data_IF_082997269578
#
_entry.id   IF_082997269578
#
_cell.length_a   1.000
_cell.length_b   1.000
_cell.length_c   1.000
_cell.angle_alpha   90.00
_cell.angle_beta   90.00
_cell.angle_gamma   90.00
#
_symmetry.space_group_name_H-M   'P 1'
#
loop_
_entity.id
_entity.type
_entity.pdbx_description
1 polymer ?
#
# COMPACT_ATOMS: atom_id res chain seq x y z
N UNK A 1 -40.93 -10.43 -9.28
CA UNK A 1 -41.04 -11.94 -8.65
C UNK A 1 -39.22 -11.72 -8.11
N UNK A 2 -38.90 -12.41 -6.66
CA UNK A 2 -37.96 -12.33 -5.86
C UNK A 2 -37.89 -11.42 -5.78
N UNK A 3 -38.47 -10.95 -4.38
CA UNK A 3 -38.26 -10.12 -2.69
C UNK A 3 -38.81 -10.91 -1.59
N UNK A 4 -38.56 -11.45 -1.55
CA UNK A 4 -39.45 -12.47 -0.17
C UNK A 4 -38.71 -13.45 0.33
N UNK A 5 -37.28 -13.45 0.34
CA UNK A 5 -36.76 -14.95 1.35
C UNK A 5 -35.63 -14.86 2.47
N UNK A 6 -36.08 -13.79 3.30
CA UNK A 6 -35.20 -13.13 4.79
C UNK A 6 -35.79 -13.00 5.85
N UNK A 7 -36.90 -13.47 6.10
CA UNK A 7 -37.46 -13.14 7.73
C UNK A 7 -37.86 -14.81 8.04
N UNK A 8 -37.24 -15.55 9.04
CA UNK A 8 -37.70 -16.04 10.05
C UNK A 8 -36.52 -17.22 10.77
N UNK A 9 -35.47 -16.71 11.87
CA UNK A 9 -34.63 -17.47 12.62
C UNK A 9 -34.87 -16.83 13.67
N UNK A 10 -34.97 -18.27 14.96
CA UNK A 10 -35.22 -17.33 15.91
C UNK A 10 -35.41 -16.72 16.92
N UNK A 11 -35.75 -15.70 17.66
CA UNK A 11 -35.31 -15.42 19.06
C UNK A 11 -35.87 -16.26 20.10
N UNK A 12 -34.57 -16.69 20.79
CA UNK A 12 -34.54 -17.02 22.23
C UNK A 12 -34.37 -16.28 23.01
N UNK A 13 -35.66 -16.65 23.83
CA UNK A 13 -36.36 -15.81 24.90
C UNK A 13 -35.36 -15.72 25.63
N UNK A 14 -34.82 -16.94 26.34
CA UNK A 14 -33.62 -16.98 27.22
C UNK A 14 -32.08 -15.76 27.44
N UNK A 15 -32.17 -15.35 26.27
CA UNK A 15 -30.59 -14.39 26.85
C UNK A 15 -31.00 -12.53 26.85
N UNK A 16 -32.02 -12.82 27.20
CA UNK A 16 -32.56 -11.20 27.39
C UNK A 16 -32.32 -11.09 29.03
N UNK A 17 -32.24 -12.42 29.92
CA UNK A 17 -32.41 -12.05 31.17
C UNK A 17 -30.48 -11.31 31.74
N UNK A 18 -29.50 -12.07 30.76
CA UNK A 18 -28.26 -12.09 31.55
C UNK A 18 -27.35 -10.71 31.36
N UNK A 19 -28.55 -9.46 30.38
CA UNK A 19 -27.49 -8.30 30.06
C UNK A 19 -27.65 -7.47 31.25
N UNK A 20 -29.01 -7.81 32.33
CA UNK A 20 -29.24 -6.72 33.32
C UNK A 20 -28.30 -6.66 34.33
N UNK A 21 -27.27 -7.61 34.40
CA UNK A 21 -26.56 -7.44 35.82
C UNK A 21 -24.81 -7.22 35.47
N UNK A 22 -24.83 -6.74 34.27
CA UNK A 22 -23.25 -5.81 33.95
C UNK A 22 -23.16 -4.35 33.89
N UNK A 23 -24.60 -3.68 33.95
CA UNK A 23 -24.48 -2.17 33.51
C UNK A 23 -24.98 -1.64 34.54
N UNK A 24 -24.39 -1.83 35.89
CA UNK A 24 -24.46 -1.28 37.46
C UNK A 24 -23.24 -0.38 37.43
N UNK A 25 -21.80 -0.80 37.25
CA UNK A 25 -20.72 -0.28 37.63
C UNK A 25 -20.22 0.75 36.30
N UNK A 26 -20.50 1.02 35.46
CA UNK A 26 -20.49 2.18 34.69
C UNK A 26 -20.33 3.53 34.89
N UNK A 27 -19.69 4.47 35.17
CA UNK A 27 -20.06 5.62 35.40
C UNK A 27 -20.92 6.23 34.51
N UNK A 28 -21.19 7.33 34.79
CA UNK A 28 -23.01 7.85 33.58
C UNK A 28 -21.85 8.70 32.70
N UNK A 29 -22.71 8.68 31.58
CA UNK A 29 -22.47 8.58 30.37
C UNK A 29 -22.07 10.71 30.12
N UNK A 30 -22.14 10.97 31.53
CA UNK A 30 -21.50 12.59 31.74
C UNK A 30 -20.21 12.67 32.39
N UNK A 31 -19.63 11.56 33.17
CA UNK A 31 -18.76 11.67 33.77
C UNK A 31 -17.60 11.39 32.37
N UNK A 32 -17.51 10.09 31.82
CA UNK A 32 -17.30 9.98 30.60
C UNK A 32 -16.66 10.96 29.44
N UNK A 33 -17.95 11.27 29.22
CA UNK A 33 -17.90 12.54 28.38
C UNK A 33 -17.18 13.97 28.86
N UNK A 34 -17.32 14.53 30.08
CA UNK A 34 -16.41 15.39 30.60
C UNK A 34 -14.66 15.11 30.72
N UNK A 35 -14.57 13.94 31.46
CA UNK A 35 -13.33 13.29 31.38
C UNK A 35 -12.52 13.35 30.27
N UNK A 36 -13.43 12.70 28.81
CA UNK A 36 -13.11 13.36 27.22
C UNK A 36 -12.87 14.80 26.92
N UNK A 37 -13.44 15.36 27.53
CA UNK A 37 -13.54 16.69 27.46
C UNK A 37 -12.56 17.83 27.70
N UNK A 38 -11.98 17.24 29.10
CA UNK A 38 -11.31 17.45 29.98
C UNK A 38 -9.83 17.26 29.56
N UNK A 39 -9.56 16.07 29.16
CA UNK A 39 -8.59 15.63 28.29
C UNK A 39 -8.32 16.26 26.85
N UNK A 40 -9.49 16.50 26.30
CA UNK A 40 -9.16 17.39 25.22
C UNK A 40 -8.94 18.62 25.57
N UNK A 41 -8.99 19.12 26.28
CA UNK A 41 -8.89 20.70 27.08
C UNK A 41 -6.75 20.47 27.65
N UNK A 42 -7.16 19.65 28.17
CA UNK A 42 -5.45 20.05 28.58
C UNK A 42 -4.82 19.31 27.45
N UNK A 43 -5.02 18.52 26.42
CA UNK A 43 -4.13 18.06 25.30
C UNK A 43 -4.30 19.89 24.27
N UNK A 44 -5.08 20.50 24.85
CA UNK A 44 -4.91 21.85 23.88
C UNK A 44 -4.27 23.25 24.68
N UNK A 45 -3.51 22.65 25.85
CA UNK A 45 -2.61 24.21 26.07
C UNK A 45 -1.27 24.04 24.96
N UNK A 46 -1.02 25.11 25.39
CA UNK A 46 -0.39 26.42 24.15
C UNK A 46 1.10 25.28 23.76
N UNK A 47 1.14 26.16 22.25
CA UNK A 47 2.68 25.63 21.80
C UNK A 47 3.59 26.79 22.51
N UNK A 48 5.08 26.42 22.61
CA UNK A 48 5.77 27.11 22.88
C UNK A 48 6.32 27.45 21.50
N UNK A 49 5.78 27.30 20.29
CA UNK A 49 6.69 28.02 19.18
C UNK A 49 5.31 28.43 18.53
N UNK A 50 4.20 28.73 18.90
CA UNK A 50 3.23 29.35 17.91
C UNK A 50 2.77 28.87 16.73
N UNK A 51 3.65 27.62 16.67
CA UNK A 51 2.71 27.22 15.22
C UNK A 51 1.28 25.95 15.02
N UNK A 52 0.21 26.67 14.42
CA UNK A 52 -0.81 26.56 14.54
C UNK A 52 -1.37 24.93 14.10
N UNK A 53 -0.22 24.23 14.33
CA UNK A 53 -0.55 22.48 13.11
C UNK A 53 -1.29 22.05 14.59
N UNK A 54 -2.50 21.13 14.73
CA UNK A 54 -2.97 20.61 15.37
C UNK A 54 -2.70 18.58 14.51
N UNK A 55 -2.40 18.23 15.97
CA UNK A 55 -1.92 16.49 15.16
C UNK A 55 -3.02 15.97 16.13
N UNK A 56 -3.73 15.03 15.15
CA UNK A 56 -4.50 14.47 15.99
C UNK A 56 -4.20 12.66 15.32
N UNK A 57 -3.54 11.73 16.55
CA UNK A 57 -3.98 10.80 17.00
C UNK A 57 -5.30 9.23 16.64
N UNK A 58 -4.78 8.46 15.20
CA UNK A 58 -5.67 7.57 15.01
C UNK A 58 -5.03 5.99 15.53
N UNK A 59 -5.47 5.92 16.47
CA UNK A 59 -5.77 4.34 17.18
C UNK A 59 -6.12 3.33 16.41
N UNK A 60 -5.34 2.70 15.38
CA UNK A 60 -6.05 1.79 14.35
C UNK A 60 -5.62 0.19 15.17
N UNK A 61 -6.47 -0.32 14.68
CA UNK A 61 -6.23 -1.66 14.66
C UNK A 61 -5.93 -2.27 12.85
N UNK A 62 -4.83 -2.12 12.90
CA UNK A 62 -4.26 -2.11 11.61
C UNK A 62 -4.58 -3.46 10.42
N UNK A 63 -5.18 -4.51 11.90
CA UNK A 63 -5.31 -5.91 11.49
C UNK A 63 -6.50 -6.27 10.45
N UNK A 64 -7.86 -4.71 10.53
CA UNK A 64 -9.13 -5.27 10.40
C UNK A 64 -9.65 -4.83 8.93
N UNK A 65 -8.16 -4.50 8.03
CA UNK A 65 -8.26 -4.98 6.46
C UNK A 65 -10.07 -4.63 5.75
N UNK A 66 -10.24 -3.42 6.41
CA UNK A 66 -11.26 -2.68 6.16
C UNK A 66 -11.82 -2.04 4.59
N UNK A 67 -10.81 -2.32 3.67
CA UNK A 67 -10.47 -2.07 2.65
C UNK A 67 -10.40 -3.00 1.73
N UNK A 68 -10.63 -3.84 2.24
CA UNK A 68 -10.64 -5.18 1.59
C UNK A 68 -11.16 -5.66 0.11
N UNK A 69 -10.92 -5.70 -0.93
CA UNK A 69 -11.67 -5.90 -2.10
C UNK A 69 -12.93 -4.53 -2.39
N UNK A 70 -12.22 -3.53 -1.82
CA UNK A 70 -12.85 -2.36 -2.21
C UNK A 70 -12.57 -1.55 -3.14
N UNK A 71 -11.46 -2.08 -3.96
CA UNK A 71 -10.58 -1.33 -4.73
C UNK A 71 -11.40 -1.78 -6.07
N UNK A 72 -11.58 -0.86 -6.95
CA UNK A 72 -11.97 -1.29 -8.32
C UNK A 72 -11.66 -0.45 -8.97
N UNK A 73 -10.96 -1.20 -10.42
CA UNK A 73 -10.71 -0.48 -12.09
C UNK A 73 -12.25 0.03 -13.16
N UNK A 74 -11.84 0.97 -12.80
CA UNK A 74 -13.16 1.12 -14.75
C UNK A 74 -13.25 0.68 -15.82
N UNK A 75 -13.39 -0.41 -16.29
CA UNK A 75 -12.79 -1.06 -17.39
C UNK A 75 -12.99 0.28 -18.83
N UNK A 76 -13.91 2.03 -18.44
CA UNK A 76 -13.85 2.62 -19.60
C UNK A 76 -12.36 3.49 -19.58
N UNK A 77 -12.82 4.29 -18.28
CA UNK A 77 -11.53 4.84 -18.23
C UNK A 77 -10.12 4.46 -17.36
N UNK A 78 -9.87 3.26 -17.41
CA UNK A 78 -9.21 2.86 -16.42
C UNK A 78 -8.62 3.17 -15.23
N UNK A 79 -9.20 4.45 -14.16
CA UNK A 79 -9.24 4.75 -13.27
C UNK A 79 -9.50 3.76 -12.03
N UNK A 80 -8.90 4.26 -11.04
CA UNK A 80 -8.80 3.00 -10.12
C UNK A 80 -9.49 3.76 -9.00
N UNK A 81 -10.56 3.45 -8.25
CA UNK A 81 -11.57 3.77 -7.48
C UNK A 81 -11.29 2.99 -6.28
N UNK A 82 -10.86 3.28 -5.19
CA UNK A 82 -11.31 2.83 -3.84
C UNK A 82 -12.64 3.32 -3.53
N UNK A 83 -13.68 2.33 -2.85
CA UNK A 83 -14.74 2.48 -2.04
C UNK A 83 -14.90 2.93 -0.68
N UNK A 84 -14.20 3.92 -0.47
CA UNK A 84 -13.65 4.50 1.23
C UNK A 84 -15.46 4.07 1.71
N UNK A 85 -15.18 3.74 3.01
CA UNK A 85 -16.33 3.83 4.16
C UNK A 85 -15.94 5.02 4.84
N UNK A 86 -17.34 5.57 5.30
CA UNK A 86 -16.95 6.51 5.42
C UNK A 86 -16.56 6.62 7.12
N UNK A 87 -15.79 5.63 7.71
CA UNK A 87 -15.49 5.46 8.72
C UNK A 87 -14.04 5.61 8.64
N UNK A 88 -13.52 5.47 7.35
CA UNK A 88 -12.25 5.55 6.43
C UNK A 88 -11.08 7.00 7.04
N UNK A 89 -10.44 7.57 7.77
CA UNK A 89 -9.90 8.81 7.57
C UNK A 89 -8.65 9.08 6.90
N UNK A 90 -8.51 10.05 6.08
CA UNK A 90 -7.86 10.81 5.33
C UNK A 90 -6.50 10.90 6.34
N UNK A 91 -5.52 9.61 6.88
CA UNK A 91 -4.04 9.98 7.37
C UNK A 91 -3.12 10.39 6.35
N UNK A 92 -2.91 11.61 6.98
CA UNK A 92 -1.67 11.76 6.04
C UNK A 92 -0.47 11.74 6.31
N UNK A 93 0.12 11.35 7.67
CA UNK A 93 1.28 10.75 8.36
C UNK A 93 0.99 9.34 8.73
N UNK A 94 2.71 8.58 8.61
CA UNK A 94 2.57 7.59 9.57
C UNK A 94 4.03 7.43 10.17
N UNK A 95 3.59 7.27 11.43
CA UNK A 95 4.70 7.20 12.24
C UNK A 95 5.02 5.56 13.04
N UNK A 96 6.26 5.26 11.74
CA UNK A 96 7.04 4.11 12.35
C UNK A 96 7.83 3.39 13.60
N UNK A 97 7.38 4.73 14.73
CA UNK A 97 7.84 4.64 16.03
C UNK A 97 6.57 3.88 16.56
N UNK A 98 4.93 4.43 16.31
CA UNK A 98 3.91 3.79 17.08
C UNK A 98 3.74 4.79 18.20
N UNK A 99 4.02 5.76 18.06
CA UNK A 99 4.31 6.48 19.31
C UNK A 99 2.49 7.39 19.08
N UNK A 100 1.99 7.12 20.37
CA UNK A 100 0.38 7.63 20.21
C UNK A 100 0.46 9.23 20.65
N UNK A 101 1.50 9.75 21.14
CA UNK A 101 1.74 11.40 21.02
C UNK A 101 3.09 12.09 20.10
N UNK A 102 2.77 12.47 19.10
CA UNK A 102 4.27 13.54 19.03
C UNK A 102 4.69 14.73 18.60
N UNK A 103 6.03 14.97 19.01
CA UNK A 103 6.47 16.48 19.23
C UNK A 103 5.49 17.30 19.24
N UNK A 104 5.57 18.35 19.43
CA UNK A 104 4.70 19.75 18.76
C UNK A 104 5.66 20.21 18.58
N UNK A 105 7.39 20.54 18.31
CA UNK A 105 8.00 21.93 18.27
C UNK A 105 8.16 21.19 16.44
N UNK A 106 8.27 22.32 15.59
CA UNK A 106 8.19 22.23 14.30
C UNK A 106 9.15 21.62 13.74
N UNK A 107 10.37 21.85 14.43
CA UNK A 107 11.73 21.92 14.13
C UNK A 107 12.27 20.14 14.48
N UNK A 108 11.47 19.37 16.20
CA UNK A 108 11.62 18.17 16.03
C UNK A 108 11.29 17.17 15.22
N UNK A 109 9.68 17.89 14.63
CA UNK A 109 8.81 16.90 13.74
C UNK A 109 9.74 16.70 12.14
N UNK A 110 10.62 18.18 11.93
CA UNK A 110 10.94 18.20 10.75
C UNK A 110 12.64 17.01 10.75
N UNK A 111 12.95 17.22 11.77
CA UNK A 111 14.22 16.28 12.10
C UNK A 111 14.13 14.71 12.08
N UNK A 112 12.27 14.20 12.89
CA UNK A 112 11.85 12.88 13.06
C UNK A 112 11.92 12.37 11.71
N UNK A 113 12.87 11.15 12.24
CA UNK A 113 13.08 9.84 10.68
C UNK A 113 12.44 9.16 10.93
N UNK A 114 11.46 9.42 11.95
CA UNK A 114 9.77 8.06 11.89
C UNK A 114 8.73 8.32 11.30
N UNK A 115 8.73 9.48 10.92
CA UNK A 115 7.31 10.29 10.17
C UNK A 115 7.82 9.93 8.84
N UNK A 116 6.49 9.21 8.02
CA UNK A 116 5.88 9.25 6.56
C UNK A 116 5.32 9.78 6.39
N UNK A 117 5.25 10.28 5.16
CA UNK A 117 4.34 10.90 4.49
C UNK A 117 3.75 9.48 3.09
N UNK A 118 2.30 9.09 3.66
CA UNK A 118 2.00 7.54 2.94
C UNK A 118 1.41 8.11 1.49
N UNK A 119 1.86 7.84 0.55
CA UNK A 119 1.52 7.90 -0.91
C UNK A 119 0.97 6.42 -1.53
N UNK A 120 -0.46 6.72 -1.79
CA UNK A 120 -1.07 5.73 -2.17
C UNK A 120 -0.78 4.98 -3.31
N UNK A 121 -0.34 3.79 -3.35
CA UNK A 121 0.05 2.98 -4.60
C UNK A 121 -1.88 2.38 -5.38
N UNK A 122 -2.24 3.01 -5.98
CA UNK A 122 -3.54 2.92 -6.05
C UNK A 122 -3.72 0.94 -7.25
N UNK A 123 -2.53 1.35 -8.10
CA UNK A 123 -2.52 0.05 -8.64
C UNK A 123 -2.68 -1.60 -8.20
N UNK A 124 -1.43 -1.34 -7.19
CA UNK A 124 -0.74 -2.35 -6.36
C UNK A 124 -1.97 -2.48 -5.39
N UNK A 125 -2.47 -1.45 -4.77
CA UNK A 125 -3.71 -1.68 -3.98
C UNK A 125 -5.18 -2.52 -5.16
N UNK A 126 -5.08 -2.36 -6.18
CA UNK A 126 -6.17 -3.10 -7.01
C UNK A 126 -5.73 -4.45 -7.36
N UNK A 127 -4.26 -4.62 -7.31
CA UNK A 127 -3.81 -5.80 -7.97
C UNK A 127 -4.00 -6.61 -6.69
N UNK A 128 -3.57 -6.61 -5.38
CA UNK A 128 -3.42 -6.63 -4.36
C UNK A 128 -5.17 -7.48 -3.75
N UNK A 129 -5.45 -6.47 -3.65
CA UNK A 129 -7.19 -6.72 -3.20
C UNK A 129 -7.78 -8.13 -4.21
N UNK A 130 -7.22 -7.87 -5.46
CA UNK A 130 -7.57 -8.98 -6.27
C UNK A 130 -7.61 -10.57 -6.30
N UNK A 131 -5.81 -9.99 -5.78
CA UNK A 131 -5.36 -11.31 -5.77
C UNK A 131 -5.63 -12.37 -4.70
N UNK A 132 -6.05 -11.25 -3.49
CA UNK A 132 -6.72 -11.52 -2.28
C UNK A 132 -7.98 -12.59 -2.45
N UNK A 133 -9.00 -11.83 -3.11
CA UNK A 133 -10.32 -11.97 -3.66
C UNK A 133 -10.46 -13.29 -4.13
N UNK A 134 -9.69 -13.44 -4.85
CA UNK A 134 -9.36 -14.67 -6.17
C UNK A 134 -8.06 -15.01 -6.32
N UNK A 135 -7.35 -16.00 -4.88
CA UNK A 135 -6.03 -17.17 -5.17
C UNK A 135 -6.36 -17.57 -6.37
N UNK A 136 -5.30 -17.60 -7.27
CA UNK A 136 -4.96 -18.38 -7.79
C UNK A 136 -3.96 -18.99 -7.98
N UNK A 137 -3.80 -20.28 -7.74
CA UNK A 137 -2.62 -21.34 -7.41
C UNK A 137 -2.17 -21.38 -5.55
N UNK A 138 -1.92 -22.76 -5.56
CA UNK A 138 -1.75 -23.03 -4.12
C UNK A 138 -2.93 -23.07 -2.61
N UNK A 139 -2.39 -24.09 -2.12
CA UNK A 139 -3.60 -24.32 -1.50
C UNK A 139 -3.99 -23.61 0.03
N UNK A 140 -5.49 -24.24 0.49
CA UNK A 140 -6.47 -23.29 0.91
C UNK A 140 -5.83 -22.32 2.17
N UNK A 141 -4.96 -22.22 2.37
CA UNK A 141 -3.80 -21.14 3.49
C UNK A 141 -4.06 -19.57 2.62
N UNK A 142 -4.87 -18.62 3.26
CA UNK A 142 -4.65 -17.37 2.46
C UNK A 142 -3.50 -16.76 2.80
N UNK A 143 -2.05 -17.11 2.51
CA UNK A 143 -0.70 -16.35 2.57
C UNK A 143 -0.99 -15.29 2.09
N UNK A 144 -1.02 -14.09 3.04
CA UNK A 144 -0.80 -12.44 2.75
C UNK A 144 0.39 -12.56 2.10
N UNK A 145 1.51 -12.99 2.88
CA UNK A 145 2.87 -12.49 1.97
C UNK A 145 3.08 -12.65 0.69
N UNK A 146 2.44 -14.10 0.23
CA UNK A 146 2.17 -14.41 -1.12
C UNK A 146 1.66 -13.41 -1.89
N UNK A 147 0.10 -13.21 -1.32
CA UNK A 147 -0.53 -11.95 -2.04
C UNK A 147 0.47 -10.62 -2.19
N UNK A 148 0.81 -10.10 -1.33
CA UNK A 148 1.31 -8.99 -0.74
C UNK A 148 2.63 -9.91 -2.43
N UNK A 149 3.55 -10.26 -2.47
CA UNK A 149 4.40 -10.49 -3.23
C UNK A 149 4.25 -10.79 -4.66
N UNK A 150 3.00 -11.39 -4.69
CA UNK A 150 2.40 -10.82 -6.44
C UNK A 150 2.06 -9.88 -6.87
N UNK A 151 1.30 -9.11 -5.70
CA UNK A 151 0.51 -7.60 -6.22
C UNK A 151 1.90 -6.64 -6.10
N UNK A 152 3.08 -6.95 -5.46
CA UNK A 152 4.31 -6.11 -6.01
C UNK A 152 5.30 -6.56 -6.64
N UNK A 153 5.33 -7.57 -7.20
CA UNK A 153 6.16 -8.38 -8.37
C UNK A 153 5.54 -7.84 -9.76
N UNK A 154 3.86 -7.32 -9.83
CA UNK A 154 3.65 -7.06 -10.98
C UNK A 154 4.08 -6.47 -11.74
N UNK A 155 3.66 -6.40 -12.78
CA UNK A 155 4.67 -5.24 -13.90
C UNK A 155 3.59 -4.09 -14.15
N UNK A 156 3.98 -2.60 -13.36
CA UNK A 156 2.17 -1.95 -13.23
C UNK A 156 2.81 -0.40 -13.36
N UNK A 157 2.03 0.60 -13.43
CA UNK A 157 2.12 1.75 -13.67
C UNK A 157 1.74 2.77 -12.62
N UNK A 158 2.75 2.76 -11.34
CA UNK A 158 2.23 3.77 -9.84
C UNK A 158 2.61 5.05 -10.37
N UNK A 159 2.74 6.09 -10.84
CA UNK A 159 2.89 7.20 -10.80
C UNK A 159 1.58 8.04 -11.19
N UNK A 160 1.06 8.68 -10.55
CA UNK A 160 -0.25 9.72 -10.66
C UNK A 160 0.01 10.48 -12.26
N UNK A 161 -0.41 10.00 -13.08
CA UNK A 161 -0.52 10.34 -14.70
C UNK A 161 -1.97 9.79 -15.36
N UNK A 162 -2.31 10.66 -16.12
CA UNK A 162 -3.57 10.50 -16.77
C UNK A 162 -3.18 9.93 -18.24
N UNK A 163 -2.03 10.41 -18.61
CA UNK A 163 -1.61 10.40 -19.88
C UNK A 163 -1.93 8.50 -20.40
N UNK A 164 -2.55 8.32 -21.36
CA UNK A 164 -2.55 7.01 -22.09
C UNK A 164 -3.38 6.15 -21.17
N UNK A 165 -3.67 6.18 -19.97
CA UNK A 165 -4.18 5.05 -19.36
C UNK A 165 -5.84 4.80 -19.61
N UNK A 166 -6.32 5.48 -20.12
CA UNK A 166 -7.87 5.46 -20.79
C UNK A 166 -8.25 4.45 -21.76
N UNK A 167 -9.24 3.56 -21.77
CA UNK A 167 -9.58 2.59 -22.79
C UNK A 167 -10.09 3.08 -24.01
N UNK A 168 -9.65 2.67 -25.29
CA UNK A 168 -10.32 3.10 -26.08
C UNK A 168 -11.78 3.53 -26.36
N UNK A 169 -12.53 2.53 -25.29
CA UNK A 169 -14.18 2.44 -24.97
C UNK A 169 -14.32 3.97 -24.47
N UNK A 170 -13.70 4.76 -24.13
CA UNK A 170 -14.03 6.15 -23.78
C UNK A 170 -13.99 6.88 -25.02
N UNK A 171 -13.37 6.98 -26.04
CA UNK A 171 -13.51 7.37 -27.21
C UNK A 171 -14.28 7.34 -28.27
N UNK A 172 -14.33 5.42 -27.77
CA UNK A 172 -15.40 5.04 -29.06
C UNK A 172 -17.01 5.89 -28.52
N UNK A 173 -17.37 5.58 -26.74
CA UNK A 173 -18.72 6.28 -26.78
C UNK A 173 -19.06 7.69 -27.03
N UNK A 174 -17.71 8.57 -27.67
CA UNK A 174 -18.20 9.75 -28.25
C UNK A 174 -18.14 9.54 -29.76
N UNK A 175 -16.98 8.70 -30.42
CA UNK A 175 -17.45 8.73 -31.73
C UNK A 175 -18.76 7.95 -32.06
N UNK A 176 -19.51 6.69 -31.61
CA UNK A 176 -20.46 6.19 -31.34
C UNK A 176 -21.32 7.41 -31.72
N UNK A 177 -21.79 8.09 -30.70
CA UNK A 177 -22.47 9.57 -30.40
C UNK A 177 -22.55 10.23 -31.72
N UNK A 178 -21.31 10.72 -32.70
CA UNK A 178 -20.85 11.45 -32.94
C UNK A 178 -21.25 10.78 -34.72
N UNK A 179 -21.12 10.01 -34.56
CA UNK A 179 -21.90 9.23 -35.85
C UNK A 179 -22.66 9.31 -36.28
N UNK A 180 -23.81 9.80 -35.56
CA UNK A 180 -25.18 10.12 -35.88
C UNK A 180 -25.45 11.31 -36.67
N UNK A 181 -24.10 12.14 -37.13
CA UNK A 181 -23.77 13.31 -37.92
C UNK A 181 -23.55 12.99 -39.39
N UNK A 182 -23.40 11.39 -39.05
CA UNK A 182 -23.25 10.93 -40.49
C UNK A 182 -24.73 10.98 -41.33
N UNK A 183 -25.23 10.95 -40.96
CA UNK A 183 -26.44 10.47 -41.37
C UNK A 183 -26.37 9.01 -42.14
N UNK A 184 -25.87 8.31 -41.54
CA UNK A 184 -24.75 6.54 -42.67
C UNK A 184 -25.63 5.87 -41.83
N UNK A 185 -26.18 5.05 -42.25
CA UNK A 185 -27.14 3.54 -41.55
C UNK A 185 -25.51 2.78 -41.14
N UNK A 186 -24.73 2.96 -42.07
CA UNK A 186 -23.99 1.65 -42.09
C UNK A 186 -22.40 2.55 -40.96
N UNK A 187 -22.38 3.90 -41.42
CA UNK A 187 -21.35 4.06 -40.27
C UNK A 187 -21.57 4.10 -38.82
N UNK A 188 -23.23 4.32 -38.99
CA UNK A 188 -23.73 4.06 -37.35
C UNK A 188 -23.16 3.21 -36.82
N UNK A 189 -23.91 1.97 -37.96
CA UNK A 189 -23.90 0.62 -37.13
C UNK A 189 -22.80 0.02 -36.96
N UNK A 190 -21.50 0.06 -38.23
CA UNK A 190 -20.43 0.01 -37.53
C UNK A 190 -19.18 0.88 -36.57
N UNK A 191 -19.36 1.84 -36.61
CA UNK A 191 -18.97 2.39 -35.09
C UNK A 191 -19.79 1.67 -33.90
N UNK A 192 -21.20 1.24 -33.74
CA UNK A 192 -21.30 1.08 -32.53
C UNK A 192 -21.06 -0.42 -32.98
N UNK A 193 -21.02 -1.63 -33.67
CA UNK A 193 -20.31 -2.78 -34.20
C UNK A 193 -18.79 -2.34 -32.71
N UNK A 194 -17.92 -1.51 -33.58
CA UNK A 194 -16.30 -1.04 -32.99
C UNK A 194 -16.56 -0.90 -31.87
N UNK A 195 -17.90 -0.25 -31.23
CA UNK A 195 -17.60 -0.02 -29.85
C UNK A 195 -17.88 -1.09 -28.58
N UNK A 196 -18.73 -1.99 -29.29
CA UNK A 196 -19.35 -3.29 -28.42
C UNK A 196 -18.04 -4.11 -28.27
N UNK A 197 -17.27 -4.42 -29.36
CA UNK A 197 -15.86 -5.01 -29.57
C UNK A 197 -15.20 -4.57 -28.66
N UNK A 198 -14.70 -3.06 -28.69
CA UNK A 198 -14.34 -2.34 -27.42
C UNK A 198 -14.01 -2.39 -25.98
N UNK A 199 -15.49 -2.73 -26.06
CA UNK A 199 -16.15 -2.72 -24.45
C UNK A 199 -15.85 -3.99 -24.33
N UNK A 200 -16.35 -5.08 -24.93
CA UNK A 200 -15.79 -6.53 -24.37
C UNK A 200 -14.32 -6.94 -24.19
N UNK A 201 -13.62 -6.16 -25.02
CA UNK A 201 -12.02 -6.33 -25.07
C UNK A 201 -11.93 -5.66 -23.76
N UNK A 202 -12.54 -4.45 -23.79
CA UNK A 202 -11.85 -3.70 -21.71
C UNK A 202 -12.21 -4.47 -20.92
N UNK A 203 -13.66 -5.09 -20.95
CA UNK A 203 -13.97 -5.81 -19.66
C UNK A 203 -13.13 -6.81 -19.51
N UNK A 204 -12.85 -7.77 -20.69
CA UNK A 204 -12.02 -8.96 -20.61
C UNK A 204 -10.66 -8.73 -20.32
N UNK A 205 -10.09 -7.34 -20.48
CA UNK A 205 -8.76 -7.07 -20.07
C UNK A 205 -9.11 -6.33 -18.78
N UNK A 206 -10.14 -6.24 -18.47
CA UNK A 206 -9.91 -5.72 -16.85
C UNK A 206 -9.82 -6.52 -15.38
N UNK A 207 -8.31 -7.46 -15.57
CA UNK A 207 -7.84 -8.23 -14.93
C UNK A 207 -6.59 -8.12 -14.36
N UNK A 208 -6.24 -8.14 -13.47
CA UNK A 208 -4.39 -8.09 -12.51
C UNK A 208 -3.62 -8.49 -14.17
N UNK A 209 -3.85 -10.00 -14.65
CA UNK A 209 -2.96 -10.09 -16.21
C UNK A 209 -3.16 -9.51 -17.35
N UNK A 210 -4.36 -8.85 -17.25
CA UNK A 210 -4.45 -8.88 -18.87
C UNK A 210 -4.91 -7.14 -19.00
N UNK A 211 -4.99 -6.35 -18.20
CA UNK A 211 -5.34 -4.83 -18.04
C UNK A 211 -3.92 -4.05 -19.02
N UNK A 212 -3.10 -4.55 -19.52
CA UNK A 212 -1.80 -3.68 -20.33
C UNK A 212 -2.33 -3.99 -21.97
N UNK A 213 -2.81 -5.24 -22.21
CA UNK A 213 -2.77 -5.61 -23.74
C UNK A 213 -4.25 -5.12 -23.94
N UNK A 214 -5.66 -4.32 -23.43
CA UNK A 214 -6.59 -3.99 -23.32
C UNK A 214 -5.63 -2.83 -25.17
N UNK A 215 -5.22 -1.55 -25.17
CA UNK A 215 -4.80 -1.37 -26.32
C UNK A 215 -4.52 -2.21 -27.59
N UNK A 216 -3.39 -3.04 -27.53
CA UNK A 216 -2.99 -4.12 -28.55
C UNK A 216 -4.25 -4.65 -29.01
N UNK A 217 -4.94 -5.38 -27.71
CA UNK A 217 -5.89 -6.11 -28.63
C UNK A 217 -7.17 -5.64 -29.06
N UNK A 218 -7.55 -4.12 -29.24
CA UNK A 218 -8.28 -3.63 -29.69
C UNK A 218 -7.65 -3.10 -31.08
N UNK A 219 -6.88 -2.56 -31.28
CA UNK A 219 -5.75 -1.84 -32.09
C UNK A 219 -6.19 -2.50 -33.74
N UNK A 220 -6.30 -3.62 -33.59
CA UNK A 220 -6.58 -4.43 -35.31
C UNK A 220 -8.32 -3.87 -35.30
N UNK A 221 -9.07 -3.94 -34.34
CA UNK A 221 -10.49 -3.65 -34.90
C UNK A 221 -10.54 -2.08 -35.13
N UNK A 222 -9.91 -1.22 -34.34
CA UNK A 222 -9.96 0.28 -34.78
C UNK A 222 -9.14 0.52 -36.28
N UNK A 223 -8.15 -0.06 -36.23
CA UNK A 223 -7.67 0.25 -37.77
C UNK A 223 -8.53 0.20 -38.98
N UNK A 224 -9.05 -1.30 -38.41
CA UNK A 224 -10.23 -1.97 -39.19
C UNK A 224 -11.03 -0.89 -39.49
N UNK A 225 -11.82 -0.12 -38.16
CA UNK A 225 -12.44 0.80 -38.84
C UNK A 225 -11.98 2.32 -38.99
N UNK A 226 -11.08 2.45 -38.62
CA UNK A 226 -10.45 3.15 -39.24
C UNK A 226 -10.17 3.53 -41.06
N UNK A 227 -9.66 2.72 -41.83
CA UNK A 227 -9.51 2.28 -43.13
C UNK A 227 -11.33 1.70 -43.56
N UNK A 228 -12.49 1.22 -43.22
CA UNK A 228 -13.66 1.61 -43.49
C UNK A 228 -14.15 3.09 -43.74
N UNK A 229 -14.15 3.71 -42.28
CA UNK A 229 -14.43 5.34 -42.78
C UNK A 229 -13.56 6.04 -43.96
N UNK A 230 -12.76 5.23 -44.08
CA UNK A 230 -11.74 5.69 -46.10
C UNK A 230 -12.56 5.14 -46.87
N UNK A 231 -13.09 3.75 -46.96
CA UNK A 231 -13.61 3.57 -48.10
C UNK A 231 -15.18 3.87 -48.27
N UNK A 232 -15.79 4.44 -47.21
CA UNK A 232 -17.11 4.71 -47.40
C UNK A 232 -17.38 6.42 -47.39
N UNK A 233 -16.21 6.94 -47.55
CA UNK A 233 -16.43 8.48 -47.50
C UNK A 233 -17.56 9.05 -48.17
N UNK A 234 -18.38 9.48 -47.55
CA UNK A 234 -19.43 10.36 -48.53
C UNK A 234 -19.35 11.59 -49.43
N UNK A 235 -19.81 11.55 -50.55
CA UNK A 235 -19.77 12.58 -51.46
C UNK A 235 -20.85 13.41 -51.67
N UNK A 236 -22.11 13.10 -51.08
CA UNK A 236 -23.13 13.76 -51.38
C UNK A 236 -24.07 15.17 -51.00
N UNK A 237 -24.12 15.01 -49.70
CA UNK A 237 -24.47 16.08 -48.54
C UNK A 237 -23.02 16.64 -48.02
N UNK A 238 -23.62 17.84 -47.75
CA UNK A 238 -22.13 18.55 -47.10
C UNK A 238 -22.14 18.27 -45.40
N UNK A 239 -23.67 18.08 -44.71
CA UNK A 239 -23.68 17.46 -43.53
C UNK A 239 -22.87 16.29 -43.05
N UNK A 240 -23.50 14.97 -43.93
CA UNK A 240 -22.68 13.85 -44.15
C UNK A 240 -20.90 13.86 -44.33
N UNK A 241 -20.46 14.91 -45.09
CA UNK A 241 -19.14 14.99 -45.12
C UNK A 241 -18.60 15.48 -43.62
N UNK A 242 -19.09 16.48 -43.16
CA UNK A 242 -18.66 17.34 -41.72
C UNK A 242 -18.89 15.98 -41.22
N UNK A 243 -19.50 15.37 -40.22
CA UNK A 243 -19.98 14.05 -39.96
C UNK A 243 -18.92 13.11 -39.89
N UNK A 244 -18.15 12.69 -41.06
CA UNK A 244 -17.31 11.77 -41.28
C UNK A 244 -16.34 12.16 -40.97
N UNK A 245 -15.99 13.81 -41.37
CA UNK A 245 -14.67 13.98 -41.42
C UNK A 245 -14.65 14.54 -39.40
N UNK A 246 -15.23 14.80 -38.90
CA UNK A 246 -15.54 14.57 -37.32
C UNK A 246 -15.14 13.58 -37.04
N UNK A 247 -15.75 12.56 -37.18
CA UNK A 247 -15.75 11.11 -36.87
C UNK A 247 -14.43 10.27 -37.13
N UNK A 248 -13.62 10.83 -38.35
CA UNK A 248 -12.46 9.82 -38.92
C UNK A 248 -11.22 11.22 -38.14
N UNK A 249 -11.47 12.33 -37.60
CA UNK A 249 -10.81 12.90 -36.51
C UNK A 249 -10.54 12.43 -35.15
N UNK A 250 -11.98 12.02 -34.58
CA UNK A 250 -12.00 11.24 -33.31
C UNK A 250 -11.19 10.01 -33.54
N UNK A 251 -11.36 9.33 -34.50
CA UNK A 251 -10.24 7.53 -34.63
C UNK A 251 -9.07 8.07 -34.39
N UNK A 252 -8.50 9.08 -35.79
CA UNK A 252 -7.49 9.57 -35.75
C UNK A 252 -6.45 10.36 -34.08
N UNK A 253 -7.21 10.46 -33.31
CA UNK A 253 -7.12 11.75 -32.26
C UNK A 253 -7.14 10.65 -31.29
N UNK A 254 -7.78 9.42 -30.84
CA UNK A 254 -7.95 8.62 -30.15
C UNK A 254 -6.56 7.65 -30.52
N UNK A 255 -6.14 6.88 -31.83
CA UNK A 255 -5.46 6.27 -32.25
C UNK A 255 -3.42 7.26 -31.85
N UNK A 256 -4.05 8.08 -32.14
CA UNK A 256 -2.56 8.82 -31.97
C UNK A 256 -2.59 9.51 -30.35
N UNK A 257 -3.63 10.20 -30.02
CA UNK A 257 -3.16 10.46 -28.74
C UNK A 257 -3.18 9.44 -27.52
N UNK A 258 -4.12 8.74 -27.74
CA UNK A 258 -4.34 7.40 -26.96
C UNK A 258 -2.92 6.22 -26.94
N UNK A 259 -2.57 6.01 -28.21
CA UNK A 259 -1.87 4.57 -28.17
C UNK A 259 -0.15 5.16 -28.40
N UNK A 260 0.11 6.14 -28.32
CA UNK A 260 1.37 7.07 -28.61
C UNK A 260 1.56 7.66 -27.08
N UNK A 261 0.47 8.29 -26.29
CA UNK A 261 0.36 8.63 -24.75
C UNK A 261 0.64 7.13 -23.95
N UNK A 262 0.27 6.26 -24.55
CA UNK A 262 0.19 4.38 -23.65
C UNK A 262 2.03 3.95 -24.17
N UNK A 263 2.49 3.98 -25.41
CA UNK A 263 4.02 3.92 -25.88
C UNK A 263 4.67 4.47 -24.91
N UNK A 264 4.86 5.96 -24.88
CA UNK A 264 5.69 6.79 -23.96
C UNK A 264 5.66 7.34 -22.50
N UNK A 265 3.98 6.25 -21.81
CA UNK A 265 4.06 6.10 -20.84
C UNK A 265 4.57 4.28 -20.72
N UNK A 266 4.65 3.71 -21.51
CA UNK A 266 5.17 2.81 -20.92
C UNK A 266 6.34 2.33 -20.86
N UNK A 267 7.49 3.08 -21.13
CA UNK A 267 9.17 3.18 -20.01
C UNK A 267 8.54 3.29 -18.72
N UNK A 268 7.75 3.59 -17.80
CA UNK A 268 7.66 3.99 -16.53
C UNK A 268 6.97 2.91 -15.82
N UNK A 269 6.46 1.89 -16.54
CA UNK A 269 5.89 0.34 -15.84
C UNK A 269 7.04 0.16 -15.03
N UNK A 270 7.04 -0.23 -13.48
CA UNK A 270 7.72 -1.01 -12.78
C UNK A 270 7.13 -2.31 -12.14
N UNK A 271 7.96 -2.48 -11.86
CA UNK A 271 7.66 -3.98 -10.27
C UNK A 271 8.59 -3.73 -9.00
N UNK A 272 7.85 -4.29 -8.04
CA UNK A 272 8.87 -4.28 -6.77
C UNK A 272 9.25 -5.57 -6.28
N UNK A 273 10.56 -5.89 -5.71
CA UNK A 273 11.23 -6.95 -5.78
C UNK A 273 10.88 -6.92 -4.13
N UNK A 274 10.47 -8.07 -3.35
CA UNK A 274 10.09 -7.82 -1.73
C UNK A 274 11.64 -7.91 -1.40
N UNK A 275 12.42 -7.48 -0.46
CA UNK A 275 13.78 -7.99 -0.21
C UNK A 275 13.27 -8.22 1.18
N UNK A 276 12.65 -7.66 2.65
CA UNK A 276 12.54 -7.69 3.85
C UNK A 276 11.12 -7.01 4.09
N UNK A 277 10.68 -8.00 5.63
CA UNK A 277 9.37 -7.53 6.11
C UNK A 277 10.09 -6.87 7.70
N UNK A 278 9.81 -5.66 7.91
CA UNK A 278 10.47 -5.17 9.00
C UNK A 278 9.92 -5.03 10.02
N UNK A 279 8.47 -5.61 9.66
CA UNK A 279 7.24 -5.78 11.11
C UNK A 279 6.27 -4.72 10.58
N UNK A 280 4.78 -5.07 11.49
CA UNK A 280 3.89 -4.41 11.34
C UNK A 280 3.32 -4.25 9.87
N UNK A 281 3.83 -4.97 9.23
CA UNK A 281 3.15 -5.01 7.35
C UNK A 281 4.23 -4.13 6.82
N UNK A 282 5.44 -3.58 6.93
CA UNK A 282 5.87 -2.76 6.10
C UNK A 282 7.19 -3.55 5.84
N UNK A 283 7.17 -2.92 4.42
CA UNK A 283 7.76 -4.15 3.54
C UNK A 283 9.32 -3.11 3.02
N UNK A 284 10.14 -3.37 2.84
CA UNK A 284 11.41 -3.24 1.85
C UNK A 284 11.22 -3.75 0.38
N UNK A 285 11.22 -2.81 0.12
CA UNK A 285 11.04 -3.18 -1.46
C UNK A 285 12.16 -2.21 -2.01
N UNK A 286 12.69 -3.52 -3.33
CA UNK A 286 13.78 -2.85 -4.41
C UNK A 286 12.89 -2.69 -5.65
N UNK A 287 12.87 -1.50 -6.14
CA UNK A 287 12.15 -1.47 -7.70
C UNK A 287 13.23 -1.74 -8.98
N UNK A 288 12.31 -2.28 -10.05
CA UNK A 288 12.75 -2.52 -10.86
C UNK A 288 12.06 -1.75 -12.26
N UNK A 289 12.62 -1.29 -12.85
CA UNK A 289 11.84 -0.32 -14.14
C UNK A 289 11.57 1.30 -13.38
N UNK A 290 10.97 1.75 -14.30
CA UNK A 290 10.82 3.25 -14.15
C UNK A 290 11.89 4.16 -13.90
N UNK A 291 13.38 3.28 -14.56
CA UNK A 291 14.62 4.07 -14.74
C UNK A 291 14.25 5.89 -14.84
N UNK A 292 14.92 6.80 -14.33
CA UNK A 292 14.88 8.07 -14.32
C UNK A 292 13.58 8.75 -13.97
N UNK A 293 12.55 8.05 -13.62
CA UNK A 293 10.96 8.82 -12.96
C UNK A 293 11.70 9.67 -12.14
N UNK A 294 12.72 9.41 -11.03
CA UNK A 294 13.09 10.68 -10.52
C UNK A 294 13.88 11.88 -11.51
N UNK A 295 14.75 11.55 -12.05
CA UNK A 295 14.67 12.99 -12.89
C UNK A 295 13.22 14.09 -13.62
N UNK A 296 12.15 13.13 -14.43
CA UNK A 296 11.15 13.84 -14.54
C UNK A 296 10.62 14.55 -13.80
N UNK A 297 10.28 13.87 -13.10
CA UNK A 297 9.30 14.41 -11.68
C UNK A 297 10.04 15.40 -10.37
N UNK A 298 11.05 15.21 -10.73
CA UNK A 298 12.34 16.34 -9.62
C UNK A 298 12.21 15.38 -8.18
N UNK A 299 11.64 13.94 -8.61
CA UNK A 299 12.22 13.34 -6.55
C UNK A 299 13.08 13.53 -6.88
N UNK A 300 13.77 13.97 -5.24
CA UNK A 300 15.09 13.68 -4.53
C UNK A 300 14.81 12.23 -4.04
N UNK A 301 16.18 11.50 -4.30
CA UNK A 301 16.66 9.93 -3.91
C UNK A 301 15.61 10.33 -1.93
N UNK A 302 14.63 9.63 -1.39
CA UNK A 302 14.73 9.50 -0.11
C UNK A 302 15.50 9.20 0.50
N UNK A 303 15.75 9.52 1.72
CA UNK A 303 17.08 8.93 2.42
C UNK A 303 16.55 8.88 3.93
N UNK A 304 16.45 7.24 3.34
CA UNK A 304 15.95 6.20 4.87
C UNK A 304 17.32 5.77 5.60
N UNK A 305 17.34 6.83 6.32
CA UNK A 305 18.51 5.65 7.97
C UNK A 305 18.56 4.64 7.62
N UNK A 306 19.88 3.47 7.13
CA UNK A 306 19.87 2.35 7.20
C UNK A 306 19.73 1.44 7.97
N UNK A 307 19.74 2.18 9.44
CA UNK A 307 19.78 1.71 10.43
C UNK A 307 18.16 1.08 11.04
N UNK A 308 17.51 2.16 10.84
CA UNK A 308 16.15 1.97 11.10
C UNK A 308 15.29 0.43 10.01
N UNK A 309 15.92 0.24 8.92
CA UNK A 309 15.43 -0.64 8.07
C UNK A 309 16.37 -1.87 8.48
N UNK A 310 17.47 -1.72 9.12
CA UNK A 310 18.23 -3.16 9.41
C UNK A 310 19.19 -3.37 8.07
N UNK A 311 19.37 -2.63 7.45
CA UNK A 311 20.06 -2.58 5.74
C UNK A 311 21.51 -1.96 5.93
N UNK A 312 22.50 -2.85 5.24
CA UNK A 312 23.81 -2.37 5.01
C UNK A 312 23.90 -0.81 3.93
N UNK A 313 23.30 -1.16 3.69
CA UNK A 313 23.48 0.32 2.27
C UNK A 313 21.86 0.46 1.78
N UNK A 314 21.26 1.60 2.02
CA UNK A 314 20.12 1.83 1.30
C UNK A 314 20.54 2.53 -0.48
N UNK A 315 19.63 2.93 -1.21
CA UNK A 315 20.02 3.13 -2.79
C UNK A 315 18.51 3.84 -2.87
N UNK A 316 18.76 4.39 -4.22
CA UNK A 316 17.69 5.01 -4.65
C UNK A 316 16.73 4.30 -5.28
N UNK A 317 16.72 2.92 -5.50
CA UNK A 317 15.52 2.08 -5.96
C UNK A 317 15.01 1.13 -5.03
N UNK A 318 15.73 1.40 -3.72
CA UNK A 318 14.92 1.38 -2.20
C UNK A 318 13.62 1.78 -1.89
N UNK A 319 12.28 1.16 -1.62
CA UNK A 319 11.34 1.84 -1.09
C UNK A 319 10.59 1.11 -0.02
N UNK A 320 10.17 1.59 1.23
CA UNK A 320 9.45 1.61 2.14
C UNK A 320 8.09 1.42 1.47
N UNK A 321 7.40 0.24 2.09
CA UNK A 321 5.66 -0.07 1.08
C UNK A 321 4.96 -0.15 2.43
N UNK A 322 4.22 0.01 2.81
CA UNK A 322 3.23 -0.43 3.91
C UNK A 322 1.84 -1.02 3.16
N UNK A 323 1.30 -1.99 3.96
CA UNK A 323 -0.35 -2.43 3.85
C UNK A 323 -0.76 -1.88 4.80
N UNK A 324 -2.02 -0.96 4.99
CA UNK A 324 -2.60 -0.34 5.61
C UNK A 324 -4.33 -0.62 5.30
N UNK A 325 -4.36 -1.27 6.41
CA UNK A 325 -6.00 -1.76 6.18
C UNK A 325 -6.28 -2.28 4.66
N UNK A 326 -5.64 -3.06 4.05
CA UNK A 326 -5.79 -3.08 2.29
C UNK A 326 -5.69 -2.27 1.32
N UNK A 327 -4.66 -1.38 2.08
CA UNK A 327 -4.34 0.01 0.75
C UNK A 327 -2.96 -0.33 1.07
N UNK A 328 -2.17 -0.26 -0.36
CA UNK A 328 -0.57 -0.41 -0.03
C UNK A 328 -0.37 1.08 -0.44
N UNK A 329 0.81 1.26 0.31
CA UNK A 329 1.47 3.09 0.56
C UNK A 329 2.78 2.62 0.56
N UNK A 330 3.29 3.62 -0.62
CA UNK A 330 4.93 3.93 -0.37
C UNK A 330 4.71 4.94 0.56
N UNK A 331 5.75 4.52 1.54
CA UNK A 331 6.05 5.98 3.15
C UNK A 331 7.25 6.10 2.17
N UNK A 332 7.20 7.56 2.40
CA UNK A 332 8.20 8.50 2.05
C UNK A 332 8.67 9.65 3.61
N UNK A 333 9.45 9.53 3.26
CA UNK A 333 10.40 10.23 4.81
C UNK A 333 9.70 12.37 4.49
N UNK A 334 9.21 12.41 5.91
CA UNK A 334 8.14 13.79 5.50
C UNK A 334 9.89 15.02 5.49
N UNK A 335 9.06 15.86 4.17
CA UNK A 335 9.87 16.72 4.28
C UNK A 335 9.43 18.25 5.16
N UNK A 336 10.63 18.88 5.09
CA UNK A 336 10.49 20.64 5.79
C UNK A 336 9.14 21.15 5.34
N UNK A 337 8.76 20.78 3.70
CA UNK A 337 8.09 21.32 3.04
C UNK A 337 6.53 20.31 2.77
N UNK A 338 6.63 18.96 3.04
CA UNK A 338 5.42 18.44 3.77
C UNK A 338 4.74 18.83 4.40
N UNK A 339 5.72 18.95 6.07
CA UNK A 339 5.20 19.38 7.08
C UNK A 339 4.52 21.08 6.81
N UNK A 340 5.19 22.01 6.13
CA UNK A 340 4.78 23.58 5.63
C UNK A 340 3.36 23.47 4.96
N UNK A 341 3.27 22.41 3.86
CA UNK A 341 1.90 22.04 3.26
C UNK A 341 0.86 21.53 4.32
N UNK A 342 1.07 20.66 5.09
CA UNK A 342 0.25 20.49 6.23
C UNK A 342 -0.61 21.09 7.19
N UNK A 343 0.43 22.29 7.36
CA UNK A 343 -0.20 23.33 8.40
C UNK A 343 -0.41 24.39 7.37
N UNK A 344 -0.82 24.50 6.02
CA UNK A 344 -1.52 25.38 5.25
C UNK A 344 -2.60 24.80 4.64
N UNK A 345 -2.98 23.58 4.81
CA UNK A 345 -3.71 23.02 4.55
C UNK A 345 -4.85 22.58 6.10
N UNK A 346 -4.32 22.66 6.96
CA UNK A 346 -4.51 22.79 8.32
C UNK A 346 -5.61 24.65 8.23
N UNK A 347 -4.39 25.39 8.35
CA UNK A 347 -5.21 26.68 8.43
C UNK A 347 -6.34 26.99 7.47
N UNK A 348 -6.05 26.81 6.18
CA UNK A 348 -6.97 26.75 5.13
C UNK A 348 -8.41 25.75 5.51
N UNK A 349 -8.90 24.57 5.70
CA UNK A 349 -9.56 23.90 6.14
C UNK A 349 -9.68 23.86 7.90
N UNK A 350 -9.46 24.05 8.76
CA UNK A 350 -9.24 23.62 10.08
C UNK A 350 -9.48 22.24 10.57
N UNK A 351 -8.92 21.72 10.00
CA UNK A 351 -9.16 19.93 10.07
C UNK A 351 -7.45 19.28 10.94
N UNK A 352 -7.75 18.89 11.65
CA UNK A 352 -6.31 18.59 11.88
C UNK A 352 -5.73 17.36 11.40
N UNK A 353 -4.25 17.32 10.85
CA UNK A 353 -3.46 16.79 10.49
C UNK A 353 -3.57 15.15 11.08
N UNK A 354 -4.26 14.42 10.71
CA UNK A 354 -4.51 12.59 11.50
C UNK A 354 -3.19 12.14 10.87
N UNK A 355 -2.40 11.66 11.68
CA UNK A 355 -1.68 10.34 11.60
C UNK A 355 -2.16 9.20 12.44
N UNK A 356 -1.20 7.85 12.09
CA UNK A 356 -1.21 6.70 12.46
C UNK A 356 0.08 5.87 13.08
N UNK A 357 -0.14 5.08 14.29
CA UNK A 357 1.11 4.08 14.69
C UNK A 357 0.82 3.18 13.84
N UNK A 358 2.20 2.93 13.31
CA UNK A 358 2.68 1.37 13.04
C UNK A 358 3.86 1.32 14.03
N UNK A 359 3.83 0.30 15.15
CA UNK A 359 4.71 -0.05 15.63
C UNK A 359 5.77 -1.10 15.38
N UNK A 360 6.54 -0.96 14.34
CA UNK A 360 7.66 -1.83 14.12
C UNK A 360 9.02 -2.09 14.84
N UNK A 361 8.93 -1.50 15.86
CA UNK A 361 10.00 -2.18 16.68
C UNK A 361 9.64 -2.58 17.85
N UNK A 362 8.17 -2.82 17.96
CA UNK A 362 7.87 -3.26 20.27
C UNK A 362 8.36 -4.69 19.57
N UNK A 363 8.03 -5.57 18.88
CA UNK A 363 8.42 -6.83 18.19
C UNK A 363 9.67 -7.36 18.92
N UNK A 364 10.31 -6.94 18.52
CA UNK A 364 12.23 -7.08 19.08
C UNK A 364 12.30 -7.49 20.55
N UNK A 365 11.65 -6.60 21.18
CA UNK A 365 11.59 -6.88 23.14
C UNK A 365 10.97 -7.76 23.23
N UNK A 366 9.59 -8.54 22.66
CA UNK A 366 9.52 -10.05 23.02
C UNK A 366 10.09 -11.28 22.73
N UNK A 367 10.55 -10.97 21.39
CA UNK A 367 11.60 -12.10 21.06
C UNK A 367 12.97 -12.35 22.19
N UNK A 368 13.58 -10.98 22.06
CA UNK A 368 14.75 -10.99 23.14
C UNK A 368 14.30 -11.75 24.45
N UNK A 369 13.01 -11.19 24.96
CA UNK A 369 12.69 -11.46 26.25
C UNK A 369 11.49 -12.93 26.72
N UNK A 370 11.86 -13.61 25.52
CA UNK A 370 10.79 -15.28 25.20
C UNK A 370 12.33 -15.86 25.19
N UNK A 371 13.57 -15.41 24.01
CA UNK A 371 14.70 -16.05 24.37
C UNK A 371 15.47 -16.06 25.41
N UNK A 372 15.09 -15.16 26.51
CA UNK A 372 15.54 -14.97 27.89
C UNK A 372 15.41 -15.59 28.95
N UNK A 373 13.77 -15.77 28.67
CA UNK A 373 13.16 -16.72 29.18
C UNK A 373 12.89 -17.92 29.19
N UNK A 374 13.38 -18.80 27.63
CA UNK A 374 13.20 -20.02 27.62
C UNK A 374 14.63 -20.08 27.96
N UNK A 375 15.51 -19.27 27.98
CA UNK A 375 16.87 -19.05 28.56
C UNK A 375 16.99 -19.50 29.83
N UNK A 376 15.98 -18.88 30.75
CA UNK A 376 16.02 -18.86 32.36
C UNK A 376 15.28 -20.57 32.36
N UNK A 377 13.87 -20.71 31.69
CA UNK A 377 13.84 -22.01 32.10
C UNK A 377 14.16 -23.48 31.42
N UNK A 378 15.14 -23.33 30.68
CA UNK A 378 16.55 -23.84 29.94
C UNK A 378 17.25 -24.15 30.67
N UNK A 379 18.00 -23.72 32.12
CA UNK A 379 18.61 -23.43 32.96
C UNK A 379 18.59 -25.19 33.49
N UNK A 380 19.08 -26.55 32.85
CA UNK A 380 19.03 -27.23 33.14
C UNK A 380 19.05 -27.98 35.00
N UNK A 381 17.94 -28.40 35.43
CA UNK A 381 17.96 -28.95 36.84
C UNK A 381 19.07 -29.63 37.24
N UNK A 382 19.54 -30.34 36.34
CA UNK A 382 21.18 -30.69 36.73
C UNK A 382 21.93 -29.66 36.52
N UNK A 383 22.01 -28.33 37.34
CA UNK A 383 22.98 -27.41 37.59
C UNK A 383 22.68 -27.39 39.05
N UNK A 384 21.37 -27.50 39.56
CA UNK A 384 21.15 -27.43 40.99
C UNK A 384 21.32 -28.68 41.90
N UNK A 385 21.47 -29.74 41.20
CA UNK A 385 22.48 -30.73 41.75
C UNK A 385 23.70 -31.38 41.85
N UNK A 386 23.96 -30.32 40.77
CA UNK A 386 25.84 -30.03 40.90
C UNK A 386 26.50 -29.24 41.49
N UNK A 387 26.05 -28.30 42.17
CA UNK A 387 26.84 -27.39 43.07
C UNK A 387 27.46 -28.41 44.54
N UNK A 388 27.68 -29.30 44.26
CA UNK A 388 28.73 -30.46 45.16
C UNK A 388 29.84 -30.50 44.64
N UNK A 389 30.25 -30.66 43.39
CA UNK A 389 31.42 -29.95 42.21
C UNK A 389 31.92 -29.32 42.11
N UNK A 390 31.05 -28.14 42.65
CA UNK A 390 31.47 -27.00 41.98
C UNK A 390 32.95 -26.03 42.69
N UNK A 391 33.99 -26.79 42.58
CA UNK A 391 35.53 -26.63 43.58
C UNK A 391 36.08 -26.62 42.33
N UNK A 392 35.99 -28.04 41.32
CA UNK A 392 37.35 -28.00 40.65
C UNK A 392 36.94 -27.37 39.41
N UNK A 393 35.42 -26.88 38.79
CA UNK A 393 35.12 -26.34 37.52
C UNK A 393 35.59 -24.81 37.91
N UNK A 394 35.68 -24.22 38.95
CA UNK A 394 35.54 -23.08 39.24
C UNK A 394 37.65 -22.78 39.21
N UNK A 395 38.23 -23.46 39.99
CA UNK A 395 39.96 -24.10 39.70
C UNK A 395 40.34 -23.58 37.80
N UNK A 396 39.29 -24.83 37.28
CA UNK A 396 39.86 -24.75 35.99
C UNK A 396 39.24 -23.66 34.83
N UNK A 397 38.42 -22.61 35.34
CA UNK A 397 38.09 -21.55 34.82
C UNK A 397 39.07 -20.32 35.51
N UNK A 398 39.81 -20.39 36.72
CA UNK A 398 40.86 -19.34 37.01
C UNK A 398 42.01 -19.64 36.47
N UNK A 399 42.12 -20.79 36.10
CA UNK A 399 43.50 -21.33 35.22
C UNK A 399 43.19 -20.75 33.80
N UNK A 400 42.50 -20.98 33.57
CA UNK A 400 42.08 -20.92 31.65
C UNK A 400 41.80 -18.93 31.75
N UNK A 401 41.71 -17.94 33.02
CA UNK A 401 42.34 -16.71 33.13
C UNK A 401 43.20 -16.31 33.21
N UNK A 402 43.76 -16.96 34.45
CA UNK A 402 45.47 -17.29 34.30
C UNK A 402 46.37 -17.26 32.90
N UNK A 403 45.90 -18.38 32.61
CA UNK A 403 46.61 -18.37 30.73
C UNK A 403 46.35 -17.50 29.69
N UNK A 404 45.25 -17.02 29.95
CA UNK A 404 44.94 -15.52 29.17
C UNK A 404 45.80 -14.28 28.94
N UNK A 405 45.46 -14.01 30.77
CA UNK A 405 46.50 -13.10 30.98
C UNK A 405 47.90 -13.57 30.75
N UNK A 406 48.82 -14.60 30.56
CA UNK A 406 50.10 -14.86 30.52
C UNK A 406 50.12 -14.80 29.04
N UNK A 407 49.11 -15.35 28.31
CA UNK A 407 49.36 -15.06 26.87
C UNK A 407 48.86 -13.99 26.37
N UNK A 408 49.17 -13.12 26.50
CA UNK A 408 48.89 -11.75 25.60
C UNK A 408 49.39 -12.10 24.37
N UNK A 409 48.19 -12.17 23.27
CA UNK A 409 48.23 -11.61 22.06
C UNK A 409 48.65 -12.73 21.00
N UNK A 410 48.34 -13.60 20.19
CA UNK A 410 48.32 -14.33 19.18
C UNK A 410 46.99 -14.90 19.12
N UNK A 411 47.15 -15.28 17.96
CA UNK A 411 45.76 -15.98 16.42
C UNK A 411 45.82 -17.55 16.92
N UNK A 412 46.30 -18.05 17.99
CA UNK A 412 46.72 -19.54 18.27
C UNK A 412 45.57 -20.35 19.11
N UNK A 413 44.93 -19.84 19.46
CA UNK A 413 43.67 -20.35 20.24
C UNK A 413 42.82 -20.72 19.48
N UNK A 414 42.13 -20.32 18.13
CA UNK A 414 40.90 -20.29 17.36
C UNK A 414 41.46 -22.31 16.79
N UNK A 415 42.24 -22.26 16.88
CA UNK A 415 42.27 -23.76 16.69
C UNK A 415 42.21 -24.73 17.53
N UNK A 416 42.62 -24.71 18.68
CA UNK A 416 42.25 -25.95 19.43
C UNK A 416 40.46 -25.46 20.30
N UNK A 417 40.03 -24.93 19.19
CA UNK A 417 38.32 -24.73 19.27
C UNK A 417 37.54 -25.50 18.76
N UNK A 418 38.11 -25.52 17.46
CA UNK A 418 37.41 -26.40 16.32
C UNK A 418 37.48 -27.70 16.42
N UNK A 419 38.75 -28.12 17.10
CA UNK A 419 39.00 -29.59 17.15
C UNK A 419 38.43 -30.37 18.12
N UNK A 420 37.16 -29.93 19.07
CA UNK A 420 35.90 -29.97 19.47
C UNK A 420 34.93 -30.16 18.53
N UNK A 421 34.66 -30.88 17.79
CA UNK A 421 33.73 -31.68 16.64
C UNK A 421 33.42 -32.72 17.35
N UNK A 422 32.02 -32.54 18.09
CA UNK A 422 31.30 -33.69 18.54
C UNK A 422 31.35 -35.24 17.22
N UNK A 423 31.85 -36.34 17.69
CA UNK A 423 31.29 -37.31 16.40
C UNK A 423 30.48 -38.23 17.42
N UNK A 424 29.04 -38.26 17.05
CA UNK A 424 28.04 -39.31 17.13
C UNK A 424 27.30 -38.83 18.25
#
# INVERSE_FOLDING_TARGET
MVKDAWSQEGRDPGVARELKYYSRSYGGPEEEAEEEANEQKQRQVLLDDGWPLKLKFEKKNLVSGLLMGKCRRSPMTGEITMEKPPAFPNFQVVDLAGRETLPRSRHILEEDKYLFKPIPLMYRTWLYQRHFVKPEGFGRGRDMDYTVRQALGAFCLDIPMWNGRWSPLMMYAIIMFTSALTCSSLIISTACGAGLVSCAISVSCNTPKAYRYDRWLSLPFRLAFLAYIFVVFPTESLLEILGTVLVLLLVLFELWAGDMSFFSTYRFHCSYTLLKCIGGRVYVCQREGAEGLQTVFGRKADRVEPNMVKMAKWTVLNHLIAEIEGMMVELRPMTPEDWSAAAQDYDTNFAPVTYIGLPIFEDEVSEQEEDLEDLQDHIPDKMARGAVRGTQFLETLQHFRQAREIYCGNQQLDWMIEDVDFGD
#
